data_IF_487279636217
#
_entry.id   IF_487279636217
#
_cell.length_a   1.000
_cell.length_b   1.000
_cell.length_c   1.000
_cell.angle_alpha   90.00
_cell.angle_beta   90.00
_cell.angle_gamma   90.00
#
_symmetry.space_group_name_H-M   'P 1'
#
loop_
_entity.id
_entity.type
_entity.pdbx_description
1 polymer ?
#
# COMPACT_ATOMS: atom_id res chain seq x y z
N UNK A 1 -12.33 18.64 -42.58
CA UNK A 1 -13.23 18.56 -41.44
C UNK A 1 -12.87 18.23 -40.66
N UNK A 2 -11.53 18.93 -39.61
CA UNK A 2 -11.05 17.51 -39.10
C UNK A 2 -11.74 17.83 -37.77
N UNK A 3 -12.40 16.58 -36.98
CA UNK A 3 -12.66 17.04 -35.71
C UNK A 3 -11.56 16.93 -34.82
N UNK A 4 -11.35 17.66 -33.66
CA UNK A 4 -10.40 18.08 -32.86
C UNK A 4 -11.33 17.71 -31.70
N UNK A 5 -11.18 16.51 -30.99
CA UNK A 5 -11.98 15.98 -29.83
C UNK A 5 -11.11 16.99 -28.53
N UNK A 6 -11.78 17.73 -27.96
CA UNK A 6 -10.60 18.23 -26.90
C UNK A 6 -10.75 16.97 -25.66
N UNK A 7 -9.79 16.92 -25.57
CA UNK A 7 -9.49 15.99 -24.28
C UNK A 7 -10.33 16.37 -23.48
N UNK A 8 -11.53 15.44 -22.68
CA UNK A 8 -12.05 16.05 -21.57
C UNK A 8 -10.90 16.66 -20.45
N UNK A 9 -11.18 18.28 -20.00
CA UNK A 9 -10.68 18.67 -18.72
C UNK A 9 -10.22 17.81 -17.50
N UNK A 10 -8.94 17.80 -17.28
CA UNK A 10 -8.58 16.90 -16.45
C UNK A 10 -9.29 17.75 -14.70
N UNK A 11 -9.98 16.42 -14.27
CA UNK A 11 -10.88 16.90 -13.15
C UNK A 11 -10.17 17.86 -12.38
N UNK A 12 -11.05 18.89 -11.78
CA UNK A 12 -10.63 20.06 -10.43
C UNK A 12 -10.94 19.23 -8.94
N UNK A 13 -10.18 18.96 -8.65
CA UNK A 13 -9.82 18.44 -7.13
C UNK A 13 -8.79 17.99 -6.89
N UNK A 14 -8.27 17.44 -5.41
CA UNK A 14 -6.92 17.44 -5.02
C UNK A 14 -6.64 16.08 -4.48
N UNK A 15 -6.05 15.43 -4.78
CA UNK A 15 -5.54 14.15 -4.43
C UNK A 15 -4.78 14.47 -3.09
N UNK A 16 -5.20 13.75 -2.29
CA UNK A 16 -4.88 13.84 -0.98
C UNK A 16 -3.73 12.58 -0.25
N UNK A 17 -2.81 13.03 0.17
CA UNK A 17 -2.56 11.44 0.79
C UNK A 17 -1.73 11.91 2.18
N UNK A 18 -2.37 11.36 3.02
CA UNK A 18 -1.95 11.12 4.23
C UNK A 18 -1.30 10.00 4.94
N UNK A 19 -0.15 10.30 5.01
CA UNK A 19 1.09 9.80 6.34
C UNK A 19 0.37 9.99 7.64
N UNK A 20 -0.06 8.96 8.33
CA UNK A 20 -0.95 8.40 9.57
C UNK A 20 0.12 8.20 10.80
N UNK A 21 0.48 9.40 11.38
CA UNK A 21 1.81 9.03 12.49
C UNK A 21 0.72 7.62 13.39
N UNK A 22 1.47 6.59 13.34
CA UNK A 22 1.03 5.33 14.02
C UNK A 22 1.81 5.25 14.93
N UNK A 23 3.15 5.50 14.94
CA UNK A 23 4.46 5.38 15.67
C UNK A 23 4.85 4.76 14.88
N UNK A 24 4.98 3.24 15.41
CA UNK A 24 6.19 2.05 14.80
C UNK A 24 5.00 1.60 13.65
N UNK A 25 5.52 1.12 12.74
CA UNK A 25 5.04 0.58 11.45
C UNK A 25 4.55 1.59 10.62
N UNK A 26 3.86 1.44 9.34
CA UNK A 26 2.77 2.50 8.14
C UNK A 26 1.38 2.48 8.41
N UNK A 27 0.88 3.54 8.24
CA UNK A 27 -0.54 3.87 7.49
C UNK A 27 -0.71 4.96 6.93
N UNK A 28 -1.04 4.79 5.59
CA UNK A 28 -0.99 6.21 4.59
C UNK A 28 -2.79 5.45 4.06
N UNK A 29 -3.41 6.68 4.38
CA UNK A 29 -4.65 7.19 3.32
C UNK A 29 -4.64 7.65 2.58
N UNK A 30 -4.59 7.25 1.32
CA UNK A 30 -5.04 8.12 -0.47
C UNK A 30 -6.45 8.34 -0.79
N UNK A 31 -6.92 9.55 -0.96
CA UNK A 31 -8.11 9.83 -0.96
C UNK A 31 -8.11 10.91 -2.29
N UNK A 32 -9.05 10.27 -3.24
CA UNK A 32 -8.70 11.32 -4.91
C UNK A 32 -9.84 12.18 -4.63
N UNK A 33 -9.93 12.62 -6.12
CA UNK A 33 -10.47 13.77 -5.68
C UNK A 33 -12.30 13.49 -5.95
N UNK A 34 -12.16 12.35 -6.85
CA UNK A 34 -14.41 11.65 -6.51
C UNK A 34 -14.35 11.21 -5.25
N UNK A 35 -13.93 11.44 -4.17
CA UNK A 35 -13.74 10.60 -2.57
C UNK A 35 -13.63 9.39 -2.35
N UNK A 36 -12.76 8.69 -3.72
CA UNK A 36 -12.82 7.44 -3.41
C UNK A 36 -11.50 7.18 -2.73
N UNK A 37 -11.26 6.32 -1.86
CA UNK A 37 -10.29 6.23 -0.63
C UNK A 37 -9.14 4.23 -1.04
N UNK A 38 -8.28 4.53 -0.31
CA UNK A 38 -7.26 3.87 -0.15
C UNK A 38 -6.70 3.67 1.18
N UNK A 39 -6.72 2.65 2.26
CA UNK A 39 -5.65 2.70 3.15
C UNK A 39 -4.63 1.23 2.72
N UNK A 40 -4.02 2.01 2.98
CA UNK A 40 -2.36 0.97 2.96
C UNK A 40 -1.59 1.18 4.37
N UNK A 41 -1.98 -0.27 4.59
CA UNK A 41 -1.41 -0.30 6.04
C UNK A 41 -2.31 0.26 7.53
N UNK A 42 -1.90 -0.15 8.59
CA UNK A 42 -2.93 0.10 9.47
C UNK A 42 -2.71 0.68 10.94
N UNK A 43 -0.43 -0.14 10.96
CA UNK A 43 0.03 0.11 11.96
C UNK A 43 -0.13 -0.79 12.96
N UNK A 44 0.55 -0.64 13.89
CA UNK A 44 0.51 -2.29 15.20
C UNK A 44 -1.10 -2.45 15.48
N UNK A 45 -0.88 -3.30 16.12
CA UNK A 45 -2.25 -3.60 17.19
C UNK A 45 -2.54 -2.34 18.33
N UNK A 46 -3.72 -1.85 18.58
CA UNK A 46 -4.36 -1.18 18.94
C UNK A 46 -4.51 0.01 17.97
N UNK A 47 -3.79 0.33 17.32
CA UNK A 47 -3.05 1.95 16.19
C UNK A 47 -4.98 1.75 15.79
N UNK A 48 -5.33 0.93 14.80
CA UNK A 48 -6.61 1.19 13.85
C UNK A 48 -7.23 1.89 14.55
N UNK A 49 -8.05 1.37 16.17
CA UNK A 49 -9.17 1.95 16.93
C UNK A 49 -8.34 3.75 17.43
N UNK A 50 -7.54 3.24 17.86
CA UNK A 50 -6.57 4.54 18.80
C UNK A 50 -6.60 5.75 17.96
N UNK A 51 -6.22 5.58 16.66
CA UNK A 51 -5.47 6.36 15.90
C UNK A 51 -6.33 6.77 14.16
N UNK A 52 -6.31 5.59 13.79
CA UNK A 52 -6.29 5.53 12.21
C UNK A 52 -8.40 5.61 12.21
N UNK A 53 -9.11 4.93 12.82
CA UNK A 53 -10.61 4.94 12.58
C UNK A 53 -10.71 6.26 13.35
N UNK A 54 -10.46 6.87 14.38
CA UNK A 54 -10.44 8.43 15.03
C UNK A 54 -10.02 9.31 13.54
N UNK A 55 -8.91 9.63 13.00
CA UNK A 55 -8.57 10.04 11.89
C UNK A 55 -9.53 10.19 10.65
N UNK A 56 -9.94 8.90 10.29
CA UNK A 56 -10.98 8.58 9.16
C UNK A 56 -12.48 9.12 9.43
N UNK A 57 -12.20 9.23 10.92
CA UNK A 57 -13.97 9.71 11.19
C UNK A 57 -13.71 11.81 10.99
N UNK A 58 -12.71 11.73 11.59
CA UNK A 58 -12.33 13.37 11.81
C UNK A 58 -12.39 14.36 10.34
N UNK A 59 -12.11 13.33 9.29
CA UNK A 59 -12.15 13.95 7.60
C UNK A 59 -12.99 13.65 7.18
N UNK A 60 -14.19 12.88 8.01
CA UNK A 60 -15.70 12.96 7.23
C UNK A 60 -15.63 12.06 6.38
N UNK A 61 -14.32 10.33 6.81
CA UNK A 61 -14.42 9.33 5.40
C UNK A 61 -15.82 8.12 6.77
N UNK A 62 -16.67 7.92 6.42
CA UNK A 62 -17.70 6.22 7.19
C UNK A 62 -17.28 5.58 6.69
N UNK A 63 -16.65 5.50 5.37
CA UNK A 63 -16.56 4.13 4.50
C UNK A 63 -15.32 4.03 3.60
N UNK A 64 -14.40 2.89 3.79
CA UNK A 64 -13.37 2.89 2.98
C UNK A 64 -13.97 2.06 1.25
N UNK A 65 -13.25 2.43 0.26
CA UNK A 65 -13.52 1.53 -1.06
C UNK A 65 -12.34 0.69 -0.52
N UNK A 66 -11.30 0.77 -0.77
CA UNK A 66 -9.77 -0.20 -0.70
C UNK A 66 -9.34 -0.49 0.79
N UNK A 67 -8.84 -1.66 1.17
CA UNK A 67 -7.63 -1.23 1.93
C UNK A 67 -6.27 -2.18 1.04
N UNK A 68 -5.63 -2.07 1.69
CA UNK A 68 -4.27 -2.62 0.74
C UNK A 68 -3.28 -3.05 2.13
N UNK A 69 -2.59 -4.80 2.55
CA UNK A 69 -1.35 -4.82 3.40
C UNK A 69 -0.68 -4.59 2.37
N UNK A 70 0.80 -3.88 2.74
CA UNK A 70 2.29 -4.10 2.16
C UNK A 70 2.50 -5.97 2.39
N UNK A 71 2.86 -6.14 4.01
CA UNK A 71 3.16 -7.48 4.39
C UNK A 71 2.20 -7.23 5.71
N UNK A 72 2.55 -8.73 6.20
CA UNK A 72 2.09 -9.28 7.34
C UNK A 72 2.79 -9.03 8.35
N UNK A 73 3.73 -8.23 8.98
CA UNK A 73 4.44 -7.91 9.89
C UNK A 73 3.47 -7.00 10.68
N UNK A 74 3.54 -7.54 12.32
CA UNK A 74 2.24 -7.16 13.06
C UNK A 74 1.90 -5.60 13.34
N UNK A 75 3.43 -4.69 12.79
CA UNK A 75 2.96 -2.95 12.81
C UNK A 75 2.64 -2.41 11.40
N UNK A 76 2.43 -3.59 10.50
CA UNK A 76 1.59 -2.74 9.05
C UNK A 76 0.19 -3.22 9.51
N UNK A 77 -0.38 -4.76 9.37
CA UNK A 77 -1.17 -5.26 9.59
C UNK A 77 -2.20 -5.23 10.63
N UNK A 78 -1.82 -4.92 11.60
CA UNK A 78 -2.09 -5.12 12.84
C UNK A 78 -3.27 -4.26 13.35
N UNK A 79 -3.26 -3.10 12.68
CA UNK A 79 -4.54 -2.15 12.99
C UNK A 79 -5.55 -2.46 11.92
N UNK A 80 -5.40 -3.75 10.89
CA UNK A 80 -6.14 -3.10 9.73
C UNK A 80 -7.51 -4.58 9.93
N UNK A 81 -7.44 -5.36 10.98
CA UNK A 81 -8.67 -6.33 11.37
C UNK A 81 -9.48 -4.98 12.36
N UNK A 82 -8.70 -4.14 13.20
CA UNK A 82 -9.84 -2.91 13.68
C UNK A 82 -10.11 -1.94 12.63
N UNK A 83 -9.82 -1.81 11.93
CA UNK A 83 -10.45 -0.54 10.55
C UNK A 83 -11.47 -1.01 10.25
N UNK A 84 -11.54 -2.12 9.78
CA UNK A 84 -12.50 -3.46 9.04
C UNK A 84 -13.67 -3.29 9.66
N UNK A 85 -13.21 -3.92 11.21
CA UNK A 85 -14.50 -4.10 11.76
C UNK A 85 -15.10 -2.83 12.41
N UNK A 86 -14.85 -1.41 12.20
CA UNK A 86 -15.32 -0.07 12.44
C UNK A 86 -15.98 0.23 11.13
N UNK A 87 -14.90 0.57 10.25
CA UNK A 87 -15.39 1.32 9.09
C UNK A 87 -15.55 0.24 7.65
N UNK A 88 -16.71 0.22 7.18
CA UNK A 88 -17.20 -0.84 6.06
C UNK A 88 -15.88 -0.64 5.17
N UNK A 89 -15.51 -1.48 3.94
CA UNK A 89 -15.19 -1.66 3.02
C UNK A 89 -15.67 -2.01 2.27
N UNK A 90 -15.94 -1.16 1.11
CA UNK A 90 -16.61 -1.33 -0.29
C UNK A 90 -16.47 -2.36 -1.33
N UNK A 91 -15.31 -2.14 -1.42
CA UNK A 91 -14.52 -3.06 -2.84
C UNK A 91 -13.84 -4.37 -2.10
N UNK A 92 -12.79 -4.05 -1.81
CA UNK A 92 -11.47 -5.20 -1.22
C UNK A 92 -10.70 -4.93 0.06
N UNK A 93 -10.23 -5.76 0.21
CA UNK A 93 -8.78 -5.84 1.09
C UNK A 93 -7.87 -6.53 0.31
N UNK A 94 -7.04 -5.82 -0.15
CA UNK A 94 -6.05 -6.74 -1.09
C UNK A 94 -4.63 -6.80 -0.41
N UNK A 95 -3.84 -7.75 -0.72
CA UNK A 95 -2.92 -8.36 0.28
C UNK A 95 -1.99 -9.11 -0.68
N UNK A 96 -1.09 -9.45 -0.47
CA UNK A 96 0.01 -10.73 -0.97
C UNK A 96 -0.55 -12.29 -1.63
N UNK A 97 -1.29 -12.33 -1.00
CA UNK A 97 -1.94 -13.95 -1.37
C UNK A 97 -1.56 -15.25 -0.27
N UNK A 98 -0.69 -14.33 0.36
CA UNK A 98 -0.01 -16.22 0.77
C UNK A 98 -0.39 -16.01 2.47
N UNK A 99 0.54 -16.50 3.14
CA UNK A 99 0.26 -17.16 5.01
C UNK A 99 1.54 -16.72 5.68
N UNK A 100 1.39 -16.34 6.78
CA UNK A 100 2.15 -15.92 7.62
C UNK A 100 1.74 -16.35 9.07
N UNK A 101 2.48 -17.18 9.85
CA UNK A 101 2.59 -17.54 10.81
C UNK A 101 2.73 -16.75 12.59
N UNK A 102 1.74 -16.35 12.37
CA UNK A 102 1.68 -15.58 13.68
C UNK A 102 -0.10 -14.93 13.80
N UNK A 103 -0.23 -14.63 15.50
CA UNK A 103 -1.31 -14.29 16.02
C UNK A 103 -2.22 -13.18 14.93
N UNK A 104 -1.27 -11.91 14.60
CA UNK A 104 -1.92 -10.40 14.43
C UNK A 104 -2.57 -11.70 13.00
N UNK A 105 -1.51 -11.82 12.12
CA UNK A 105 -2.04 -13.04 10.79
C UNK A 105 -3.21 -13.56 11.06
N UNK A 106 -3.34 -14.23 11.84
CA UNK A 106 -4.44 -15.01 12.18
C UNK A 106 -6.23 -13.78 11.79
N UNK A 107 -5.85 -12.96 13.59
CA UNK A 107 -6.35 -11.82 13.23
C UNK A 107 -7.08 -11.56 12.16
N UNK A 108 -5.73 -11.03 11.37
CA UNK A 108 -6.69 -9.95 9.93
C UNK A 108 -6.93 -10.95 8.89
N UNK A 109 -6.42 -12.22 9.00
CA UNK A 109 -6.83 -12.52 7.28
C UNK A 109 -8.54 -13.22 8.12
N UNK A 110 -8.73 -13.52 9.31
CA UNK A 110 -9.82 -13.97 9.48
C UNK A 110 -11.07 -13.02 9.50
N UNK A 111 -11.06 -11.92 9.98
CA UNK A 111 -11.34 -10.71 10.24
C UNK A 111 -11.90 -9.88 8.70
N UNK A 112 -10.90 -10.02 8.11
CA UNK A 112 -10.87 -9.41 6.39
C UNK A 112 -11.59 -10.66 5.18
N UNK A 113 -11.37 -11.41 5.78
CA UNK A 113 -11.79 -12.73 4.68
C UNK A 113 -12.92 -12.65 3.88
N UNK A 114 -13.71 -11.88 4.09
CA UNK A 114 -15.62 -12.08 3.46
C UNK A 114 -14.77 -10.89 2.22
N UNK A 115 -13.61 -10.00 2.06
CA UNK A 115 -13.31 -9.06 1.38
C UNK A 115 -11.89 -9.12 0.97
N UNK A 116 -11.00 -9.91 1.58
CA UNK A 116 -9.45 -10.59 1.38
C UNK A 116 -9.40 -11.05 -0.07
N UNK A 117 -8.80 -10.59 -1.06
CA UNK A 117 -7.90 -10.96 -2.27
C UNK A 117 -6.79 -10.49 -2.66
N UNK A 118 -5.83 -11.52 -3.51
CA UNK A 118 -4.83 -11.01 -4.19
C UNK A 118 -4.69 -10.30 -4.96
N UNK A 119 -3.87 -9.19 -4.59
CA UNK A 119 -3.82 -8.44 -5.61
C UNK A 119 -2.10 -8.72 -6.65
N UNK A 120 -2.49 -8.51 -8.17
CA UNK A 120 -1.59 -8.97 -9.03
C UNK A 120 -0.53 -7.68 -9.14
N UNK A 121 0.73 -8.04 -9.83
CA UNK A 121 1.49 -7.16 -10.44
C UNK A 121 0.87 -6.53 -12.02
N UNK A 122 0.25 -5.55 -11.97
CA UNK A 122 -0.33 -4.49 -13.10
C UNK A 122 -1.47 -4.13 -12.44
N UNK A 123 -1.99 -5.26 -11.22
CA UNK A 123 -3.38 -4.75 -11.17
C UNK A 123 -3.54 -3.15 -10.67
N UNK A 124 -4.82 -2.60 -11.63
CA UNK A 124 -5.31 -1.33 -11.43
C UNK A 124 -6.21 -1.25 -10.69
N UNK A 125 -5.91 -0.20 -9.44
CA UNK A 125 -7.28 0.03 -8.61
C UNK A 125 -7.58 2.02 -9.42
N UNK A 126 -8.47 1.84 -9.89
CA UNK A 126 -8.89 3.12 -10.37
C UNK A 126 -9.88 4.07 -8.87
N UNK A 127 -9.02 4.79 -8.69
CA UNK A 127 -9.71 5.87 -7.73
C UNK A 127 -10.68 7.20 -8.52
N UNK A 128 -10.71 7.16 -9.51
CA UNK A 128 -11.45 8.14 -10.40
C UNK A 128 -10.73 9.06 -10.15
N UNK A 129 -11.75 10.01 -11.41
CA UNK A 129 -11.04 11.45 -11.72
C UNK A 129 -9.37 11.41 -11.78
N UNK A 130 -9.03 10.26 -12.76
CA UNK A 130 -7.49 10.52 -13.34
C UNK A 130 -6.57 9.94 -12.13
N UNK A 131 -6.73 9.34 -10.62
CA UNK A 131 -5.50 8.70 -9.50
C UNK A 131 -5.81 7.03 -10.21
N UNK A 132 -4.84 6.95 -10.64
CA UNK A 132 -4.32 5.40 -10.41
C UNK A 132 -3.43 4.84 -9.39
N UNK A 133 -3.96 3.90 -9.16
CA UNK A 133 -3.16 3.34 -8.27
C UNK A 133 -2.62 1.54 -8.70
N UNK A 134 -1.62 1.49 -9.04
CA UNK A 134 -1.12 0.30 -9.69
C UNK A 134 -0.07 -0.56 -8.85
N UNK A 135 -0.53 -1.77 -8.54
CA UNK A 135 0.59 -2.35 -8.21
C UNK A 135 1.62 -3.11 -8.72
N UNK A 136 2.74 -2.18 -8.99
CA UNK A 136 3.97 -2.64 -10.05
C UNK A 136 4.69 -4.16 -9.58
N UNK A 137 4.69 -4.57 -7.86
CA UNK A 137 5.25 -5.58 -7.50
C UNK A 137 5.01 -6.09 -6.37
N UNK A 138 5.19 -7.54 -5.76
CA UNK A 138 4.62 -7.94 -4.84
C UNK A 138 6.04 -9.33 -4.79
N UNK A 139 5.72 -10.21 -3.28
CA UNK A 139 6.54 -11.28 -3.07
C UNK A 139 8.00 -11.59 -4.02
N UNK A 140 8.64 -10.32 -3.50
CA UNK A 140 10.12 -10.46 -3.55
C UNK A 140 10.38 -10.44 -5.48
N UNK A 141 9.31 -9.84 -6.50
CA UNK A 141 9.64 -9.50 -7.46
C UNK A 141 10.07 -10.36 -8.63
N UNK A 142 9.82 -11.51 -8.35
CA UNK A 142 10.36 -13.03 -9.09
C UNK A 142 12.00 -13.09 -8.82
N UNK A 143 12.49 -12.33 -7.89
CA UNK A 143 13.42 -12.44 -7.24
C UNK A 143 13.45 -13.58 -6.23
N UNK A 144 12.76 -13.92 -5.88
CA UNK A 144 12.17 -14.59 -4.69
C UNK A 144 11.53 -16.27 -5.38
N UNK A 145 11.24 -17.21 -5.18
CA UNK A 145 10.51 -18.76 -5.63
C UNK A 145 9.85 -18.51 -4.34
N UNK A 146 8.44 -19.15 -5.09
CA UNK A 146 6.99 -19.32 -4.12
C UNK A 146 7.81 -20.70 -3.21
N UNK A 147 7.55 -21.28 -2.27
CA UNK A 147 5.85 -20.33 -1.42
C UNK A 147 6.73 -19.55 -0.94
N UNK A 148 5.90 -18.07 -0.94
CA UNK A 148 5.97 -17.19 -0.14
C UNK A 148 5.68 -16.96 1.29
N UNK A 149 6.28 -17.68 2.38
CA UNK A 149 5.56 -17.94 4.00
C UNK A 149 6.91 -18.16 4.63
N UNK A 150 8.39 -17.89 4.31
CA UNK A 150 9.20 -17.60 5.09
C UNK A 150 9.10 -16.15 5.95
N UNK A 151 8.92 -16.56 7.07
CA UNK A 151 8.60 -15.75 8.05
C UNK A 151 10.09 -14.95 8.38
N UNK A 152 10.85 -15.16 7.78
CA UNK A 152 12.59 -13.84 7.89
C UNK A 152 12.64 -13.57 6.57
N UNK A 153 11.92 -13.72 5.68
CA UNK A 153 11.71 -12.62 4.39
C UNK A 153 10.47 -11.82 4.36
N UNK A 154 9.78 -11.90 5.29
CA UNK A 154 8.46 -11.11 5.12
C UNK A 154 8.54 -9.93 4.44
N UNK A 155 9.66 -8.97 4.75
CA UNK A 155 9.70 -7.90 4.12
C UNK A 155 10.30 -7.85 2.55
N UNK A 156 10.64 -8.52 2.29
CA UNK A 156 10.67 -9.12 0.77
C UNK A 156 9.79 -9.00 0.16
N UNK A 157 8.27 -9.12 0.95
CA UNK A 157 7.38 -9.82 0.03
C UNK A 157 6.38 -8.53 -0.21
N UNK A 158 7.09 -7.31 0.32
CA UNK A 158 5.94 -6.33 -0.11
C UNK A 158 5.49 -6.38 -1.14
N UNK A 159 3.53 -5.82 -0.97
CA UNK A 159 3.37 -5.31 -2.30
C UNK A 159 3.55 -3.83 -2.05
N UNK A 160 4.17 -3.70 -3.74
CA UNK A 160 4.45 -1.90 -4.17
C UNK A 160 3.31 -1.42 -5.03
N UNK A 161 3.20 0.00 -4.84
CA UNK A 161 2.31 0.76 -4.94
C UNK A 161 2.84 2.14 -5.94
N UNK A 162 2.51 2.03 -7.05
CA UNK A 162 2.69 3.69 -7.64
C UNK A 162 1.29 4.19 -7.78
N UNK A 163 1.46 5.55 -7.24
CA UNK A 163 -0.09 6.80 -7.33
C UNK A 163 0.09 7.70 -8.45
N UNK A 164 -0.82 7.67 -9.33
CA UNK A 164 -0.50 8.12 -10.31
C UNK A 164 -1.47 9.16 -10.58
N UNK A 165 -1.61 10.44 -10.46
CA UNK A 165 -2.64 11.65 -10.84
C UNK A 165 -1.77 12.63 -11.90
N UNK A 166 -2.29 12.77 -12.93
CA UNK A 166 -1.63 12.87 -14.25
C UNK A 166 -0.55 13.31 -14.56
N UNK A 167 0.04 14.77 -13.73
CA UNK A 167 1.57 14.78 -13.68
C UNK A 167 2.43 14.24 -12.23
N UNK A 168 1.67 14.45 -11.29
CA UNK A 168 2.20 13.13 -9.93
C UNK A 168 2.35 12.53 -9.56
N UNK A 169 3.21 11.72 -8.90
CA UNK A 169 3.60 10.22 -8.96
C UNK A 169 3.98 9.98 -7.71
N UNK A 170 3.42 9.26 -7.14
CA UNK A 170 3.47 8.71 -5.40
C UNK A 170 3.94 7.33 -5.13
N UNK A 171 5.16 6.92 -4.96
CA UNK A 171 5.33 5.72 -4.46
C UNK A 171 5.49 4.73 -3.11
N UNK A 172 5.12 4.09 -2.59
CA UNK A 172 5.12 3.73 -1.22
C UNK A 172 4.99 1.93 -1.39
N UNK A 173 6.22 1.46 -0.76
CA UNK A 173 6.12 0.02 -0.65
C UNK A 173 6.10 -0.99 0.64
N UNK A 174 5.73 -0.05 1.90
CA UNK A 174 5.56 -0.94 3.14
C UNK A 174 7.27 -1.06 3.59
N UNK A 175 8.09 -2.48 3.85
CA UNK A 175 8.92 -2.61 4.30
C UNK A 175 10.30 -3.04 3.15
N UNK A 176 9.81 -2.57 2.37
CA UNK A 176 10.96 -3.27 0.63
C UNK A 176 12.16 -3.22 1.43
N UNK A 177 12.87 -4.16 0.51
CA UNK A 177 14.62 -4.32 1.32
C UNK A 177 15.54 -4.22 -0.27
N UNK A 178 16.10 -2.84 0.12
CA UNK A 178 17.09 -2.68 -0.88
C UNK A 178 19.03 -3.53 -0.83
N UNK A 179 18.66 -4.55 -0.05
CA UNK A 179 19.79 -5.15 0.56
C UNK A 179 20.58 -4.51 1.65
N UNK A 180 21.29 -5.52 1.98
CA UNK A 180 21.76 -5.02 3.94
C UNK A 180 21.14 -5.85 4.96
N UNK A 181 22.17 -5.61 5.70
CA UNK A 181 21.63 -6.90 7.41
C UNK A 181 21.49 -8.15 7.15
N UNK A 182 21.56 -8.69 6.12
CA UNK A 182 20.83 -9.83 5.85
C UNK A 182 19.89 -9.80 4.71
N UNK A 183 19.36 -9.19 4.37
CA UNK A 183 17.80 -8.92 3.57
C UNK A 183 18.60 -8.97 2.02
N UNK A 184 17.64 -9.49 1.14
CA UNK A 184 17.79 -9.63 -0.23
C UNK A 184 17.58 -8.49 -0.98
N UNK A 185 18.31 -7.94 -1.87
CA UNK A 185 18.06 -6.62 -2.81
C UNK A 185 16.59 -7.12 -3.87
N UNK A 186 15.53 -6.46 -3.58
CA UNK A 186 14.83 -6.66 -4.13
C UNK A 186 14.06 -5.24 -4.85
N UNK A 187 14.41 -3.96 -4.04
CA UNK A 187 14.59 -2.73 -4.59
C UNK A 187 15.25 -2.64 -5.78
N UNK A 188 15.88 -3.19 -6.19
CA UNK A 188 17.14 -3.03 -7.81
C UNK A 188 16.26 -3.57 -8.81
N UNK A 189 15.58 -4.85 -8.43
CA UNK A 189 14.04 -5.28 -9.51
C UNK A 189 13.57 -4.48 -9.74
N UNK A 190 12.84 -3.68 -8.79
CA UNK A 190 11.40 -2.61 -8.82
C UNK A 190 11.74 -1.49 -9.16
N UNK A 191 13.21 -0.79 -9.21
CA UNK A 191 13.43 0.41 -9.53
C UNK A 191 13.30 0.50 -10.86
N UNK A 192 13.37 -0.16 -11.97
CA UNK A 192 12.54 0.15 -13.09
C UNK A 192 11.29 0.04 -13.56
N UNK A 193 10.80 -0.25 -12.66
CA UNK A 193 8.88 -0.48 -12.65
C UNK A 193 8.76 0.80 -12.29
N UNK A 194 9.48 1.37 -11.20
CA UNK A 194 8.52 2.37 -10.39
C UNK A 194 9.26 4.06 -11.02
N UNK A 195 10.32 4.23 -11.80
CA UNK A 195 10.86 5.53 -12.81
C UNK A 195 10.86 6.67 -12.12
N UNK A 196 10.71 7.37 -12.42
CA UNK A 196 10.71 8.73 -11.69
C UNK A 196 9.21 9.16 -10.79
N UNK A 197 9.57 9.89 -10.10
CA UNK A 197 9.24 9.60 -8.72
C UNK A 197 8.89 11.20 -8.30
N UNK A 198 7.62 12.10 -8.03
CA UNK A 198 7.92 13.42 -6.90
C UNK A 198 7.97 13.31 -5.73
N UNK A 199 6.92 11.59 -5.42
CA UNK A 199 7.45 11.35 -3.63
C UNK A 199 7.67 9.90 -3.25
N UNK A 200 8.57 9.66 -3.11
CA UNK A 200 9.01 8.10 -1.98
C UNK A 200 8.46 8.21 -0.98
N UNK A 201 7.38 7.78 0.07
CA UNK A 201 6.97 6.68 0.96
C UNK A 201 8.62 6.24 1.45
N UNK A 202 9.58 6.71 1.91
CA UNK A 202 10.77 6.00 2.29
C UNK A 202 10.65 4.32 3.26
N UNK A 203 11.12 3.31 2.67
CA UNK A 203 10.48 2.39 2.80
C UNK A 203 11.22 1.69 4.28
N UNK A 204 10.59 0.27 4.51
CA UNK A 204 11.20 0.17 5.98
C UNK A 204 11.85 1.00 7.12
N UNK A 205 11.00 1.75 7.51
CA UNK A 205 10.48 3.49 7.96
C UNK A 205 11.85 4.12 8.09
N UNK A 206 12.67 4.26 6.96
CA UNK A 206 14.33 4.64 6.54
C UNK A 206 15.43 3.78 6.94
N UNK A 207 15.05 2.88 7.13
CA UNK A 207 16.28 1.88 7.45
C UNK A 207 17.09 1.55 6.77
N UNK A 208 18.60 1.11 7.34
CA UNK A 208 19.55 1.02 6.48
C UNK A 208 19.39 0.00 5.07
N UNK A 209 18.59 -0.93 5.58
CA UNK A 209 18.45 -1.99 4.74
C UNK A 209 17.34 -2.03 3.65
N UNK A 210 17.15 -0.69 3.08
CA UNK A 210 15.96 -0.02 2.06
C UNK A 210 16.86 1.18 1.32
N UNK A 211 16.14 1.89 0.62
CA UNK A 211 16.65 2.89 -0.26
C UNK A 211 18.02 2.60 -0.77
N UNK A 212 18.37 1.51 -1.28
CA UNK A 212 19.57 1.60 -1.72
C UNK A 212 19.69 2.45 -3.18
N UNK A 213 21.41 2.72 -3.23
CA UNK A 213 21.29 3.72 -4.49
C UNK A 213 21.16 3.03 -6.07
N UNK A 214 20.64 1.52 -6.09
CA UNK A 214 19.78 1.85 -7.17
C UNK A 214 18.73 1.82 -7.49
N UNK A 215 17.70 2.32 -6.55
CA UNK A 215 16.45 2.31 -6.55
C UNK A 215 16.55 4.09 -6.47
N UNK A 216 17.19 4.61 -5.74
CA UNK A 216 17.64 6.14 -5.76
C UNK A 216 17.88 7.03 -6.95
N UNK A 217 18.34 6.31 -7.71
CA UNK A 217 18.70 7.21 -9.03
C UNK A 217 17.57 7.02 -10.17
#
# INVERSE_FOLDING_TARGET
>A
MALLLGSPARAEGNLIITCIDVGQGDSTLIQSPSGRTLLFDGGKNGRGNAIVVPLLQSVGIDTLDYMVASHYHSDHIGGLDEVFAAIPVREAVYDRGWSYSSATYDSYATTVAAKRQTIQPGQIIDLGEGVIVTCLALNGNDQLPPPYNDRSKENEYDVCLKVEYGGFDFFQAGDLTGGGLSYEDIETSVAPLVGDLDVYHVSHHGSISSSNPAFMQ
#
